data_IF_050701264754
#
_entry.id   IF_050701264754
#
_cell.length_a   1.000
_cell.length_b   1.000
_cell.length_c   1.000
_cell.angle_alpha   90.00
_cell.angle_beta   90.00
_cell.angle_gamma   90.00
#
_symmetry.space_group_name_H-M   'P 1'
#
loop_
_entity.id
_entity.type
_entity.pdbx_description
1 polymer ?
#
# COMPACT_ATOMS: atom_id res chain seq x y z
N UNK A 1 -41.47 -19.10 -45.71
CA UNK A 1 -40.10 -19.33 -46.12
C UNK A 1 -39.63 -18.31 -46.61
N UNK A 2 -39.96 -17.24 -47.01
CA UNK A 2 -39.35 -15.77 -47.77
C UNK A 2 -39.11 -14.88 -46.32
N UNK A 3 -40.20 -14.62 -45.99
CA UNK A 3 -39.71 -13.83 -43.95
C UNK A 3 -38.49 -14.57 -43.55
N UNK A 4 -37.97 -16.33 -43.07
CA UNK A 4 -37.08 -16.88 -42.75
C UNK A 4 -35.98 -16.11 -43.54
N UNK A 5 -35.88 -16.59 -44.61
CA UNK A 5 -34.39 -15.82 -45.70
C UNK A 5 -34.15 -14.58 -45.22
N UNK A 6 -35.03 -13.65 -45.35
CA UNK A 6 -34.88 -12.24 -45.07
C UNK A 6 -34.49 -11.72 -43.20
N UNK A 7 -34.93 -12.71 -42.69
CA UNK A 7 -34.44 -12.18 -40.85
C UNK A 7 -32.92 -13.20 -41.02
N UNK A 8 -32.56 -14.34 -41.86
CA UNK A 8 -31.40 -14.64 -41.90
C UNK A 8 -30.10 -13.73 -42.65
N UNK A 9 -31.16 -13.44 -43.74
CA UNK A 9 -29.83 -12.61 -44.40
C UNK A 9 -29.76 -10.81 -43.61
N UNK A 10 -30.60 -10.63 -42.93
CA UNK A 10 -30.48 -9.29 -41.90
C UNK A 10 -29.40 -9.79 -40.98
N UNK A 11 -29.32 -10.85 -40.16
CA UNK A 11 -28.81 -11.42 -39.24
C UNK A 11 -26.79 -11.68 -40.01
N UNK A 12 -26.94 -12.25 -41.21
CA UNK A 12 -25.77 -12.19 -41.77
C UNK A 12 -25.13 -11.20 -42.09
N UNK A 13 -25.71 -10.07 -42.14
CA UNK A 13 -25.46 -9.04 -42.57
C UNK A 13 -24.79 -8.21 -41.54
N UNK A 14 -25.77 -8.28 -40.59
CA UNK A 14 -25.24 -7.59 -39.09
C UNK A 14 -24.35 -8.32 -38.45
N UNK A 15 -23.97 -9.35 -38.52
CA UNK A 15 -23.07 -10.13 -38.18
C UNK A 15 -21.12 -9.66 -39.12
N UNK A 16 -21.42 -9.65 -40.45
CA UNK A 16 -20.36 -9.14 -40.81
C UNK A 16 -20.27 -7.67 -40.87
N UNK A 17 -21.38 -6.40 -40.65
CA UNK A 17 -20.63 -5.54 -40.38
C UNK A 17 -20.30 -4.95 -38.87
N UNK A 18 -20.81 -6.32 -38.07
CA UNK A 18 -20.61 -5.84 -36.72
C UNK A 18 -18.53 -6.87 -36.65
N UNK A 19 -18.57 -7.27 -37.28
CA UNK A 19 -17.29 -8.45 -37.91
C UNK A 19 -16.27 -6.98 -38.60
N UNK A 20 -17.04 -6.17 -38.81
CA UNK A 20 -15.95 -5.42 -40.39
C UNK A 20 -16.07 -3.83 -39.44
N UNK A 21 -16.79 -3.77 -38.26
CA UNK A 21 -16.61 -2.60 -37.64
C UNK A 21 -15.30 -3.06 -36.58
N UNK A 22 -15.54 -4.21 -35.82
CA UNK A 22 -14.22 -4.84 -35.23
C UNK A 22 -13.06 -4.47 -35.73
N UNK A 23 -12.76 -5.15 -36.81
CA UNK A 23 -11.75 -5.33 -37.84
C UNK A 23 -11.45 -3.94 -38.42
N UNK A 24 -12.05 -2.91 -38.60
CA UNK A 24 -11.79 -1.56 -39.32
C UNK A 24 -11.54 -0.70 -38.01
N UNK A 25 -11.94 -1.25 -36.88
CA UNK A 25 -11.55 0.13 -35.49
C UNK A 25 -10.45 -0.25 -34.91
N UNK A 26 -10.32 -1.64 -34.99
CA UNK A 26 -8.70 -2.26 -34.29
C UNK A 26 -7.36 -2.43 -35.03
N UNK A 27 -7.20 -2.10 -36.41
CA UNK A 27 -5.97 -2.08 -36.43
C UNK A 27 -4.96 -0.53 -36.20
N UNK A 28 -5.73 0.37 -36.13
CA UNK A 28 -4.80 1.49 -35.54
C UNK A 28 -4.90 2.12 -34.30
N UNK A 29 -5.49 1.25 -33.12
CA UNK A 29 -5.54 1.65 -31.86
C UNK A 29 -3.86 1.31 -31.18
N UNK A 30 -3.08 2.32 -31.10
CA UNK A 30 -1.64 2.29 -30.82
C UNK A 30 -2.66 2.56 -28.83
N UNK A 31 -2.72 1.34 -28.51
CA UNK A 31 -2.73 1.11 -27.09
C UNK A 31 -1.77 0.73 -26.15
N UNK A 32 -0.61 0.23 -26.79
CA UNK A 32 0.89 0.01 -26.37
C UNK A 32 1.07 1.44 -25.92
N UNK A 33 1.06 2.20 -25.47
CA UNK A 33 1.54 2.99 -24.91
C UNK A 33 1.12 4.84 -24.44
N UNK A 34 0.15 4.22 -23.98
CA UNK A 34 -0.83 5.67 -23.80
C UNK A 34 -2.35 5.26 -22.12
N UNK A 35 -1.84 3.83 -21.87
CA UNK A 35 -2.29 3.62 -20.91
C UNK A 35 -1.34 3.94 -19.40
N UNK A 36 0.14 4.27 -19.45
CA UNK A 36 0.88 4.82 -18.71
C UNK A 36 0.90 6.48 -18.07
N UNK A 37 -0.61 6.85 -18.95
CA UNK A 37 -1.21 7.63 -18.07
C UNK A 37 -2.63 8.33 -17.09
N UNK A 38 -2.82 6.59 -16.96
CA UNK A 38 -4.31 6.56 -16.20
C UNK A 38 -3.87 7.01 -14.39
N UNK A 39 -4.12 8.18 -14.28
CA UNK A 39 -4.17 9.00 -13.22
C UNK A 39 -3.99 8.25 -11.86
N UNK A 40 -2.64 8.31 -11.72
CA UNK A 40 -2.42 8.26 -10.25
C UNK A 40 -2.27 10.15 -9.76
N UNK A 41 -3.44 10.38 -8.65
CA UNK A 41 -3.92 11.08 -8.05
C UNK A 41 -3.29 12.56 -8.60
N UNK A 42 -4.86 13.41 -8.96
CA UNK A 42 -4.99 14.48 -9.17
C UNK A 42 -3.62 15.75 -8.26
N UNK A 43 -2.61 15.76 -8.04
CA UNK A 43 -1.66 16.74 -7.65
C UNK A 43 -0.73 16.89 -7.77
N UNK A 44 -0.33 16.19 -8.71
CA UNK A 44 1.68 15.53 -9.49
C UNK A 44 2.16 16.73 -10.08
N UNK A 45 1.67 17.59 -10.54
CA UNK A 45 2.20 18.89 -11.71
C UNK A 45 3.05 19.42 -10.88
N UNK A 46 3.72 19.24 -9.52
CA UNK A 46 5.05 19.80 -9.50
C UNK A 46 6.26 19.17 -9.05
N UNK A 47 6.30 17.58 -9.85
CA UNK A 47 7.03 16.92 -9.58
C UNK A 47 7.26 15.97 -10.79
N UNK A 48 7.38 16.94 -12.07
CA UNK A 48 7.38 16.36 -13.68
C UNK A 48 9.02 16.27 -13.63
N UNK A 49 10.07 16.38 -12.40
CA UNK A 49 11.80 16.29 -12.74
C UNK A 49 11.77 14.95 -12.61
N UNK A 50 11.16 14.05 -11.69
CA UNK A 50 11.08 12.94 -10.99
C UNK A 50 11.26 11.78 -12.31
N UNK A 51 10.91 12.00 -13.37
CA UNK A 51 10.73 10.93 -14.52
C UNK A 51 10.99 10.84 -15.88
N UNK A 52 12.29 11.53 -16.24
CA UNK A 52 13.23 11.72 -17.47
C UNK A 52 14.29 10.64 -17.81
N UNK A 53 13.95 9.28 -18.08
CA UNK A 53 15.53 8.59 -18.24
C UNK A 53 15.40 7.31 -19.28
N UNK A 54 15.43 7.57 -20.74
CA UNK A 54 17.09 7.08 -20.92
C UNK A 54 17.37 5.63 -20.92
N UNK A 55 17.00 5.21 -22.09
CA UNK A 55 17.08 3.64 -23.03
C UNK A 55 18.77 3.46 -23.09
N UNK A 56 18.88 2.17 -22.43
CA UNK A 56 20.55 2.15 -22.50
C UNK A 56 20.22 0.31 -22.02
N UNK A 57 20.19 -0.88 -23.04
CA UNK A 57 19.83 -2.17 -22.72
C UNK A 57 21.38 -2.51 -21.90
N UNK A 58 21.03 -3.52 -21.38
CA UNK A 58 21.89 -5.10 -20.93
C UNK A 58 21.48 -6.04 -19.91
N UNK A 59 21.34 -6.97 -20.45
CA UNK A 59 20.90 -8.52 -19.37
C UNK A 59 21.63 -8.80 -18.50
N UNK A 60 20.95 -9.27 -17.30
CA UNK A 60 21.74 -10.43 -16.82
C UNK A 60 21.89 -10.23 -15.33
N UNK A 61 21.64 -11.11 -14.21
CA UNK A 61 21.85 -11.52 -12.92
C UNK A 61 23.52 -11.45 -12.58
N UNK A 62 22.90 -10.98 -11.59
CA UNK A 62 24.80 -10.79 -10.29
C UNK A 62 25.49 -9.21 -10.02
N UNK A 63 25.28 -9.22 -8.93
CA UNK A 63 25.55 -8.19 -8.29
C UNK A 63 26.71 -7.01 -9.23
N UNK A 64 25.76 -6.44 -10.05
CA UNK A 64 26.67 -5.13 -10.64
C UNK A 64 26.00 -3.90 -9.89
N UNK A 65 27.27 -3.53 -8.95
CA UNK A 65 27.57 -2.61 -8.33
C UNK A 65 27.43 -1.58 -9.64
N UNK A 66 26.47 -0.13 -8.95
CA UNK A 66 26.41 1.38 -10.00
C UNK A 66 24.79 0.87 -10.69
N UNK A 67 24.41 0.02 -10.30
CA UNK A 67 22.58 0.16 -10.89
C UNK A 67 21.71 0.43 -9.57
N UNK A 68 20.38 0.52 -9.93
CA UNK A 68 19.26 0.68 -9.20
C UNK A 68 19.21 -0.79 -8.37
N UNK A 69 19.16 -0.44 -7.30
CA UNK A 69 18.35 -2.00 -5.96
C UNK A 69 16.94 -1.23 -5.70
N UNK A 70 16.18 -2.05 -5.56
CA UNK A 70 15.00 -2.19 -5.19
C UNK A 70 15.06 -2.93 -3.54
N UNK A 71 14.19 -2.51 -2.81
CA UNK A 71 13.83 -3.05 -1.44
C UNK A 71 12.57 -2.96 -1.11
N UNK A 72 11.91 -4.43 -0.79
CA UNK A 72 10.49 -4.02 -0.76
C UNK A 72 9.94 -4.71 0.88
N UNK A 73 9.25 -3.95 1.07
CA UNK A 73 8.58 -4.07 3.05
C UNK A 73 7.05 -4.00 2.25
N UNK A 74 6.28 -4.73 3.10
CA UNK A 74 4.67 -4.57 2.78
C UNK A 74 3.96 -6.18 3.48
N UNK A 75 3.00 -6.78 2.74
CA UNK A 75 2.27 -7.07 2.78
C UNK A 75 1.41 -8.47 1.27
N UNK A 76 0.83 -8.72 1.50
CA UNK A 76 0.45 -9.98 0.18
C UNK A 76 0.27 -9.08 -0.97
N UNK A 77 -0.18 -8.03 -1.08
CA UNK A 77 -0.15 -7.13 -2.28
C UNK A 77 1.47 -6.83 -2.63
N UNK A 78 2.26 -7.07 -2.08
CA UNK A 78 3.65 -6.79 -2.88
C UNK A 78 4.38 -8.47 -2.74
N UNK A 79 4.29 -9.08 -1.88
CA UNK A 79 5.00 -10.28 -1.81
C UNK A 79 5.13 -10.92 -3.41
N UNK A 80 6.05 -11.35 -3.78
CA UNK A 80 6.53 -12.50 -4.81
C UNK A 80 6.97 -13.98 -4.54
N UNK A 81 6.68 -14.25 -2.98
CA UNK A 81 6.53 -15.51 -2.89
C UNK A 81 5.72 -16.11 -3.94
N UNK A 82 6.31 -17.40 -4.32
CA UNK A 82 5.18 -18.05 -5.21
C UNK A 82 5.24 -19.29 -4.59
N UNK A 83 4.05 -19.87 -4.67
CA UNK A 83 3.81 -21.16 -3.19
C UNK A 83 3.66 -22.07 -4.14
N UNK A 84 3.81 -23.65 -3.32
CA UNK A 84 3.07 -24.60 -4.43
C UNK A 84 1.71 -24.90 -4.34
N UNK A 85 0.79 -24.72 -5.94
CA UNK A 85 -0.54 -24.58 -6.06
C UNK A 85 -0.91 -23.29 -6.55
N UNK A 86 0.24 -22.19 -6.63
CA UNK A 86 -0.38 -20.53 -6.83
C UNK A 86 0.43 -20.13 -8.13
N UNK A 87 0.25 -21.33 -9.43
CA UNK A 87 0.85 -21.18 -10.78
C UNK A 87 0.04 -20.30 -11.59
N UNK A 88 -1.00 -19.84 -10.71
CA UNK A 88 -1.53 -18.67 -11.43
C UNK A 88 -1.46 -17.07 -11.15
N UNK A 89 -0.29 -16.75 -9.68
CA UNK A 89 0.22 -15.34 -8.99
C UNK A 89 1.07 -15.06 -10.07
N UNK A 90 0.22 -14.14 -10.88
CA UNK A 90 1.12 -13.01 -11.53
C UNK A 90 2.31 -12.38 -10.62
N UNK A 91 3.06 -11.69 -11.24
CA UNK A 91 4.23 -10.58 -11.51
C UNK A 91 3.39 -9.37 -10.14
N UNK A 92 3.96 -9.49 -8.97
CA UNK A 92 3.67 -8.27 -8.39
C UNK A 92 3.99 -6.83 -8.86
N UNK A 93 3.04 -6.07 -8.03
CA UNK A 93 3.68 -4.46 -9.24
C UNK A 93 4.91 -4.14 -8.43
N UNK A 94 6.01 -4.26 -7.46
CA UNK A 94 7.09 -3.78 -8.06
C UNK A 94 7.88 -4.42 -8.32
N UNK A 95 8.10 -5.87 -8.56
CA UNK A 95 7.98 -6.73 -9.32
C UNK A 95 8.29 -6.41 -11.36
N UNK A 96 7.05 -6.32 -11.83
CA UNK A 96 6.93 -5.39 -13.01
C UNK A 96 7.79 -3.56 -12.76
N UNK A 97 7.32 -3.14 -11.62
CA UNK A 97 8.34 -1.88 -11.97
C UNK A 97 9.34 -2.18 -11.66
N UNK A 98 9.97 -3.07 -11.17
CA UNK A 98 11.74 -3.18 -11.54
C UNK A 98 12.16 -3.91 -12.59
N UNK A 99 11.18 -4.83 -13.92
CA UNK A 99 11.61 -4.72 -15.29
C UNK A 99 11.13 -3.72 -16.00
N UNK A 100 10.32 -2.50 -15.36
CA UNK A 100 10.37 -1.30 -16.05
C UNK A 100 11.74 -0.31 -15.77
N UNK A 101 11.55 -0.55 -15.07
CA UNK A 101 12.81 0.57 -15.03
C UNK A 101 14.67 -0.16 -14.54
N UNK A 102 14.51 -1.23 -15.19
CA UNK A 102 15.82 -1.88 -15.45
C UNK A 102 16.92 -2.35 -13.93
N UNK A 103 15.91 -2.69 -12.86
CA UNK A 103 16.46 -3.04 -11.60
C UNK A 103 18.14 -3.94 -11.72
N UNK A 104 19.24 -3.42 -11.12
CA UNK A 104 20.11 -4.56 -10.91
C UNK A 104 19.98 -6.00 -10.00
N UNK A 105 19.34 -5.12 -8.61
CA UNK A 105 18.79 -5.97 -7.52
C UNK A 105 17.27 -5.91 -7.42
N UNK A 106 16.79 -6.74 -6.76
CA UNK A 106 15.26 -6.97 -5.97
C UNK A 106 15.62 -7.12 -4.90
N UNK A 107 15.33 -7.17 -3.68
CA UNK A 107 14.86 -7.65 -2.08
C UNK A 107 13.98 -7.25 -1.89
N UNK A 108 13.31 -8.77 -1.76
CA UNK A 108 12.22 -8.87 -0.98
C UNK A 108 11.61 -8.95 0.55
N UNK A 109 11.07 -8.44 1.55
CA UNK A 109 10.90 -8.80 2.86
C UNK A 109 9.37 -8.90 3.38
N UNK A 110 8.46 -8.50 1.98
CA UNK A 110 6.71 -8.55 2.00
C UNK A 110 6.56 -9.96 2.42
N UNK A 111 5.48 -10.11 2.85
CA UNK A 111 5.17 -11.67 3.61
C UNK A 111 3.64 -11.78 3.20
N UNK A 112 3.28 -12.87 2.50
CA UNK A 112 2.13 -12.95 2.96
C UNK A 112 2.04 -14.23 3.50
N UNK A 113 0.45 -14.59 3.92
CA UNK A 113 -0.29 -15.73 5.02
C UNK A 113 -0.06 -16.92 4.25
N UNK A 114 1.07 -18.03 4.50
CA UNK A 114 1.39 -19.04 3.76
C UNK A 114 -0.23 -20.09 3.54
N UNK A 115 -0.16 -20.81 2.15
CA UNK A 115 -1.29 -21.37 1.69
C UNK A 115 -1.82 -22.58 2.80
N UNK A 116 -0.90 -23.02 3.73
CA UNK A 116 -0.98 -24.03 4.36
C UNK A 116 -2.02 -23.58 5.71
N UNK A 117 -2.10 -22.11 5.46
CA UNK A 117 -2.83 -21.49 6.80
C UNK A 117 -4.04 -21.16 6.16
N UNK A 118 -4.72 -21.49 4.73
CA UNK A 118 -5.86 -21.29 4.29
C UNK A 118 -6.90 -22.42 4.50
N UNK A 119 -8.08 -21.77 4.53
CA UNK A 119 -8.93 -20.71 4.72
C UNK A 119 -8.77 -20.26 6.30
N UNK A 120 -7.68 -18.70 6.53
CA UNK A 120 -7.60 -18.22 8.08
C UNK A 120 -9.21 -17.76 8.16
N UNK A 121 -9.40 -17.95 9.38
CA UNK A 121 -10.89 -17.24 9.80
C UNK A 121 -10.23 -16.65 11.56
N UNK A 122 -10.36 -15.15 12.03
CA UNK A 122 -10.03 -14.21 10.37
C UNK A 122 -8.82 -14.33 9.52
N UNK A 123 -9.58 -13.67 8.31
CA UNK A 123 -8.51 -13.55 7.18
C UNK A 123 -7.49 -12.88 7.87
N UNK A 124 -6.05 -13.22 7.48
CA UNK A 124 -4.59 -12.59 8.54
C UNK A 124 -3.77 -12.37 7.61
N UNK A 125 -3.57 -11.35 7.61
CA UNK A 125 -2.28 -10.40 6.86
C UNK A 125 -1.31 -9.67 7.49
N UNK A 126 -0.12 -9.13 7.22
CA UNK A 126 0.32 -8.51 7.94
C UNK A 126 0.17 -7.06 8.25
N UNK A 127 0.64 -6.72 9.67
CA UNK A 127 0.11 -5.44 10.29
C UNK A 127 1.28 -4.76 10.53
N UNK A 128 1.11 -3.18 10.05
CA UNK A 128 1.51 -2.10 10.21
C UNK A 128 2.63 -2.41 11.52
N UNK A 129 2.02 -2.61 12.76
CA UNK A 129 2.49 -3.09 14.03
C UNK A 129 1.96 -4.10 14.93
N UNK A 130 2.65 -5.09 14.56
CA UNK A 130 2.14 -6.55 15.84
C UNK A 130 1.35 -5.76 17.00
N UNK A 131 2.85 -4.96 17.94
CA UNK A 131 2.08 -4.25 19.43
C UNK A 131 1.07 -3.24 19.37
N UNK A 132 0.50 -2.51 18.46
CA UNK A 132 -0.55 -1.52 18.13
C UNK A 132 -1.86 -2.51 17.75
N UNK A 133 -1.90 -3.70 17.21
CA UNK A 133 -2.99 -4.34 16.35
C UNK A 133 -2.91 -5.40 18.36
N UNK A 134 -2.32 -5.81 18.85
CA UNK A 134 -2.59 -6.53 20.35
C UNK A 134 -2.99 -5.37 21.30
N UNK A 135 -2.45 -4.05 21.59
CA UNK A 135 -3.08 -3.51 22.04
C UNK A 135 -4.82 -3.24 22.19
N UNK A 136 -4.90 -3.00 20.29
CA UNK A 136 -6.65 -3.03 19.71
C UNK A 136 -7.25 -4.03 20.21
N UNK A 137 -7.19 -5.13 20.09
CA UNK A 137 -7.55 -6.45 20.89
C UNK A 137 -7.50 -6.40 22.03
N UNK A 138 -6.64 -6.21 23.11
CA UNK A 138 -6.67 -6.01 24.43
C UNK A 138 -7.74 -5.22 25.09
N UNK A 139 -7.86 -4.06 24.41
CA UNK A 139 -8.92 -2.79 24.41
C UNK A 139 -10.35 -2.69 24.31
N UNK A 140 -10.73 -3.66 23.33
CA UNK A 140 -11.86 -3.25 22.42
C UNK A 140 -13.00 -4.09 23.22
N UNK A 141 -13.91 -4.20 23.12
CA UNK A 141 -15.29 -4.71 23.98
C UNK A 141 -15.93 -5.64 22.32
N UNK A 142 -15.39 -5.51 21.12
CA UNK A 142 -16.03 -6.34 20.15
C UNK A 142 -15.19 -7.20 19.65
N UNK A 143 -14.45 -7.75 20.16
CA UNK A 143 -13.31 -9.29 20.00
C UNK A 143 -12.64 -9.52 21.12
N UNK A 144 -13.56 -10.14 22.27
CA UNK A 144 -13.35 -10.48 23.23
C UNK A 144 -12.81 -12.34 22.89
N UNK A 145 -11.24 -12.04 23.84
CA UNK A 145 -10.65 -13.27 23.61
C UNK A 145 -10.19 -13.97 22.14
N UNK A 146 -9.85 -12.80 21.01
CA UNK A 146 -9.49 -13.07 19.99
C UNK A 146 -7.88 -13.72 20.08
N UNK A 147 -7.23 -14.46 19.52
CA UNK A 147 -5.99 -15.05 19.85
C UNK A 147 -4.56 -13.65 19.41
N UNK A 148 -4.20 -13.53 19.59
CA UNK A 148 -2.80 -12.64 19.25
C UNK A 148 -1.61 -13.51 19.01
N UNK A 149 -1.54 -14.99 19.33
CA UNK A 149 -0.77 -15.33 19.32
C UNK A 149 0.40 -15.58 17.69
N UNK A 150 -0.80 -15.68 16.79
CA UNK A 150 -0.80 -16.04 15.24
C UNK A 150 -0.61 -14.43 14.94
N UNK A 151 0.77 -14.29 14.34
CA UNK A 151 1.51 -12.58 13.89
C UNK A 151 2.28 -12.44 12.94
N UNK A 152 2.07 -12.30 11.56
CA UNK A 152 3.07 -11.93 10.62
C UNK A 152 4.28 -10.85 10.98
N UNK A 153 5.29 -11.32 10.35
CA UNK A 153 6.55 -10.38 10.69
C UNK A 153 6.10 -8.85 9.97
N UNK A 154 5.97 -7.79 10.89
CA UNK A 154 5.46 -6.56 11.09
C UNK A 154 6.38 -5.63 9.98
N UNK A 155 6.09 -4.18 10.34
CA UNK A 155 7.12 -3.85 9.15
C UNK A 155 8.37 -3.48 10.08
N UNK A 156 8.73 -3.50 11.35
CA UNK A 156 9.92 -3.07 12.22
C UNK A 156 10.13 -4.68 12.38
N UNK A 157 9.93 -5.83 11.72
CA UNK A 157 10.31 -7.44 12.00
C UNK A 157 11.09 -7.35 10.43
N UNK A 158 10.00 -6.99 9.39
CA UNK A 158 11.18 -6.59 7.81
C UNK A 158 12.26 -5.89 7.70
N UNK A 159 11.84 -5.15 8.30
CA UNK A 159 13.18 -3.41 8.30
C UNK A 159 14.64 -4.26 8.85
N UNK A 160 13.76 -4.93 10.01
CA UNK A 160 14.95 -5.70 10.94
C UNK A 160 15.87 -6.29 10.06
N UNK A 161 15.10 -7.21 9.47
CA UNK A 161 15.41 -8.19 8.71
C UNK A 161 16.50 -8.06 7.24
N UNK A 162 16.29 -6.67 6.93
CA UNK A 162 16.88 -6.41 5.65
C UNK A 162 18.22 -5.27 6.53
N UNK A 163 17.99 -4.79 7.68
CA UNK A 163 19.03 -4.73 8.12
C UNK A 163 20.20 -5.78 8.71
N UNK A 164 19.56 -6.60 9.10
CA UNK A 164 20.40 -7.56 9.19
C UNK A 164 21.53 -8.37 8.12
N UNK A 165 20.89 -7.72 7.00
CA UNK A 165 21.92 -7.97 5.78
C UNK A 165 23.26 -8.04 5.89
N UNK A 166 24.12 -8.57 5.11
CA UNK A 166 25.58 -8.02 5.04
C UNK A 166 25.83 -6.90 4.22
N UNK A 167 26.76 -5.94 4.51
CA UNK A 167 26.75 -4.70 3.72
C UNK A 167 26.78 -5.23 2.10
N UNK A 168 26.31 -4.42 0.77
CA UNK A 168 26.95 -5.09 -0.16
C UNK A 168 28.17 -5.16 -0.78
N UNK A 169 28.75 -6.00 -1.34
CA UNK A 169 30.04 -6.11 -1.95
C UNK A 169 30.18 -4.49 -2.79
N UNK A 170 29.49 -4.37 -3.54
CA UNK A 170 29.44 -3.23 -4.38
C UNK A 170 28.45 -2.62 -3.68
N UNK A 171 28.49 -0.81 -3.47
CA UNK A 171 27.11 -0.13 -3.70
C UNK A 171 26.16 -0.60 -4.52
N UNK A 172 25.19 -0.02 -4.59
CA UNK A 172 24.32 -0.36 -5.09
C UNK A 172 24.47 1.72 -5.83
N UNK A 173 23.80 2.05 -6.95
CA UNK A 173 24.24 3.78 -7.54
C UNK A 173 22.76 4.50 -6.64
N UNK A 174 21.81 3.72 -6.75
CA UNK A 174 20.83 4.51 -6.22
C UNK A 174 20.12 3.25 -5.40
N UNK A 175 19.11 3.17 -4.22
CA UNK A 175 18.29 1.66 -3.51
C UNK A 175 16.98 2.97 -3.05
N UNK A 176 15.78 2.53 -3.70
CA UNK A 176 14.47 2.71 -3.71
C UNK A 176 13.84 1.73 -3.19
N UNK A 177 13.46 2.24 -1.62
CA UNK A 177 12.80 1.68 -0.76
C UNK A 177 10.79 1.60 -1.18
N UNK A 178 10.17 0.36 -1.36
CA UNK A 178 9.27 0.19 -1.15
C UNK A 178 7.91 0.00 0.18
N UNK A 179 7.46 0.89 0.59
CA UNK A 179 6.92 0.34 2.12
C UNK A 179 5.09 0.21 1.66
N UNK A 180 4.33 -1.21 1.56
CA UNK A 180 3.09 -0.94 1.29
C UNK A 180 2.42 -1.61 2.49
N UNK A 181 2.00 -1.25 3.42
CA UNK A 181 1.04 -1.49 4.89
C UNK A 181 0.00 -0.86 4.57
N UNK A 182 -0.82 -1.22 5.81
CA UNK A 182 -2.54 -0.59 6.19
C UNK A 182 -3.15 -1.10 5.46
N UNK A 183 -3.72 -2.14 4.60
CA UNK A 183 -4.69 -2.41 3.78
C UNK A 183 -4.56 -3.83 4.72
N UNK A 184 -4.57 -4.25 5.71
CA UNK A 184 -5.01 -5.60 6.86
C UNK A 184 -5.07 -4.86 7.68
N UNK A 185 -4.54 -3.39 7.98
CA UNK A 185 -4.77 -2.66 9.64
C UNK A 185 -6.28 -1.92 9.33
N UNK A 186 -6.55 -1.31 8.26
CA UNK A 186 -7.62 -0.57 7.83
C UNK A 186 -9.36 -2.04 8.06
N UNK A 187 -8.78 -3.04 6.94
CA UNK A 187 -9.40 -4.26 6.84
C UNK A 187 -9.79 -4.72 8.99
N UNK A 188 -8.30 -5.05 9.39
CA UNK A 188 -8.78 -5.20 10.64
C UNK A 188 -10.14 -3.99 11.95
N UNK A 189 -9.10 -3.11 11.67
CA UNK A 189 -9.88 -2.20 12.84
C UNK A 189 -10.97 -1.70 12.35
N UNK A 190 -11.63 -2.07 11.07
CA UNK A 190 -12.71 -1.83 10.87
C UNK A 190 -14.34 -1.99 11.18
N UNK A 191 -13.72 -3.06 12.38
CA UNK A 191 -14.17 -4.21 13.32
C UNK A 191 -14.49 -3.55 14.72
N UNK A 192 -13.60 -2.21 14.84
CA UNK A 192 -13.71 -1.50 16.58
C UNK A 192 -14.45 -0.20 16.28
N UNK A 193 -14.78 0.10 17.86
CA UNK A 193 -15.60 1.34 18.02
C UNK A 193 -14.64 2.66 17.07
N UNK A 194 -15.22 3.47 16.33
CA UNK A 194 -15.22 4.57 15.53
C UNK A 194 -13.53 5.20 15.94
N UNK A 195 -13.69 5.72 17.31
CA UNK A 195 -13.17 6.20 17.85
C UNK A 195 -11.61 5.74 18.46
N UNK A 196 -11.59 4.41 18.40
CA UNK A 196 -10.76 3.19 18.64
C UNK A 196 -10.06 3.42 17.18
N UNK A 197 -10.83 3.11 16.48
CA UNK A 197 -10.13 2.84 14.84
C UNK A 197 -9.31 3.72 14.60
N UNK A 198 -9.95 4.69 14.64
CA UNK A 198 -8.97 5.72 14.53
C UNK A 198 -7.56 6.24 15.30
N UNK A 199 -7.68 6.03 15.91
CA UNK A 199 -6.59 6.35 17.39
C UNK A 199 -5.40 4.85 16.87
N UNK A 200 -5.81 3.55 16.76
CA UNK A 200 -5.00 2.62 16.26
C UNK A 200 -4.03 3.20 14.58
N UNK A 201 -5.30 3.71 13.78
CA UNK A 201 -4.77 3.61 12.62
C UNK A 201 -3.98 4.91 12.61
N UNK A 202 -4.03 5.86 13.07
CA UNK A 202 -3.32 6.72 13.51
C UNK A 202 -1.48 6.51 14.24
N UNK A 203 -1.99 5.53 14.90
CA UNK A 203 -0.45 5.03 15.54
C UNK A 203 0.34 4.25 14.89
N UNK A 204 -0.53 3.56 13.33
CA UNK A 204 0.09 2.72 13.01
C UNK A 204 0.61 3.58 11.61
N UNK A 205 0.42 4.41 11.51
CA UNK A 205 0.81 5.49 10.42
C UNK A 205 2.38 6.20 11.20
N UNK A 206 2.03 6.50 12.59
CA UNK A 206 3.14 7.23 13.36
C UNK A 206 4.33 6.03 13.49
N UNK A 207 3.57 4.91 13.46
CA UNK A 207 5.07 3.56 13.15
C UNK A 207 5.66 3.63 11.93
N UNK A 208 5.25 3.82 11.29
CA UNK A 208 5.65 3.99 9.29
C UNK A 208 6.74 5.38 9.85
N UNK A 209 6.16 6.08 10.31
CA UNK A 209 7.33 7.15 10.28
C UNK A 209 8.54 6.73 10.95
N UNK A 210 8.33 6.27 12.14
CA UNK A 210 9.22 5.79 13.23
C UNK A 210 10.00 4.79 12.36
N UNK A 211 9.95 3.41 11.98
CA UNK A 211 10.39 2.77 10.99
C UNK A 211 11.38 3.38 9.97
N UNK A 212 10.50 4.64 8.98
CA UNK A 212 11.38 5.23 8.08
C UNK A 212 12.72 5.80 8.67
N UNK A 213 12.67 6.24 9.80
CA UNK A 213 14.00 7.16 10.28
C UNK A 213 14.78 6.13 10.68
N UNK A 214 14.77 4.65 10.88
CA UNK A 214 15.74 3.76 10.89
C UNK A 214 16.20 3.42 10.24
N UNK A 215 15.18 3.28 9.27
CA UNK A 215 15.45 2.74 7.67
C UNK A 215 16.71 4.02 7.03
N UNK A 216 16.13 4.98 7.34
CA UNK A 216 17.08 6.23 6.31
C UNK A 216 17.97 6.75 7.33
N UNK A 217 18.15 6.61 8.63
CA UNK A 217 19.69 6.49 9.85
C UNK A 217 20.57 5.32 8.59
N UNK A 218 20.23 4.18 8.87
CA UNK A 218 20.74 3.42 8.44
C UNK A 218 21.27 3.06 6.54
N UNK A 219 20.52 4.11 5.88
CA UNK A 219 20.76 4.74 4.61
C UNK A 219 22.00 5.31 4.74
N UNK A 220 21.81 6.38 5.27
CA UNK A 220 22.83 7.34 5.87
C UNK A 220 23.88 7.49 6.56
N UNK A 221 23.97 6.20 7.00
CA UNK A 221 25.29 5.78 8.21
C UNK A 221 25.98 4.85 7.41
N UNK A 222 25.57 3.49 7.00
CA UNK A 222 25.76 2.39 6.31
C UNK A 222 25.80 2.71 5.16
N UNK A 223 25.14 2.27 3.78
CA UNK A 223 25.29 2.00 2.48
C UNK A 223 26.07 3.48 2.25
N UNK A 224 25.90 4.98 2.43
CA UNK A 224 26.44 6.31 1.56
C UNK A 224 27.12 7.35 3.16
N UNK A 225 27.96 6.38 4.18
CA UNK A 225 28.43 7.59 5.03
C UNK A 225 29.15 8.92 4.41
N UNK A 226 29.50 9.66 5.55
CA UNK A 226 29.81 11.16 4.63
C UNK A 226 31.17 10.94 3.99
N UNK A 227 31.78 10.23 3.91
CA UNK A 227 32.95 9.96 3.20
C UNK A 227 33.04 10.14 2.02
N UNK A 228 31.89 9.51 0.87
CA UNK A 228 31.22 9.74 -0.26
C UNK A 228 31.53 11.17 -0.42
N UNK A 229 32.06 11.66 -1.28
CA UNK A 229 31.83 12.77 -2.01
C UNK A 229 30.15 13.41 -1.67
N UNK A 230 29.98 14.69 -1.04
CA UNK A 230 28.68 15.01 -0.99
C UNK A 230 27.90 15.48 -2.44
N UNK A 231 29.01 15.98 -3.32
CA UNK A 231 28.23 15.99 -4.75
C UNK A 231 27.15 14.97 -5.49
N UNK A 232 28.31 13.84 -5.31
CA UNK A 232 27.42 12.19 -5.52
C UNK A 232 26.86 11.10 -5.10
N UNK A 233 25.88 11.74 -4.00
CA UNK A 233 25.60 11.20 -2.57
C UNK A 233 24.16 10.84 -2.99
N UNK A 234 23.72 9.67 -3.12
CA UNK A 234 22.71 9.01 -3.45
C UNK A 234 21.54 9.80 -2.43
N UNK A 235 20.40 9.99 -3.21
CA UNK A 235 19.01 10.82 -1.89
C UNK A 235 18.72 9.17 -1.57
N UNK A 236 17.92 9.57 -0.12
CA UNK A 236 17.05 8.11 0.14
C UNK A 236 15.72 8.30 -0.45
N UNK A 237 15.51 7.77 -1.56
CA UNK A 237 14.27 7.51 -2.24
C UNK A 237 13.14 6.36 -1.22
N UNK A 238 12.27 7.03 -1.25
CA UNK A 238 10.70 5.61 -0.87
C UNK A 238 9.52 5.69 -1.49
N UNK A 239 8.51 4.88 -1.66
CA UNK A 239 7.46 4.63 -2.32
C UNK A 239 6.65 4.01 -1.72
N UNK A 240 5.61 4.71 -0.84
CA UNK A 240 4.57 4.49 -0.53
C UNK A 240 3.53 4.41 -1.43
N UNK A 241 2.92 4.02 -1.72
CA UNK A 241 1.59 3.78 -2.07
C UNK A 241 -0.09 4.09 -1.60
N UNK A 242 -0.93 4.84 -2.04
CA UNK A 242 -2.12 4.94 -1.22
C UNK A 242 -2.50 3.50 -1.17
N UNK A 243 -3.05 3.75 -0.37
CA UNK A 243 -4.15 2.33 0.49
C UNK A 243 -5.80 2.44 -0.53
N UNK A 244 -5.87 0.79 -1.37
CA UNK A 244 -6.54 0.52 -1.89
C UNK A 244 -7.66 0.38 -0.97
N UNK A 245 -9.30 0.69 -0.84
CA UNK A 245 -10.20 0.51 -0.67
C UNK A 245 -10.83 -0.94 -0.04
N UNK A 246 -10.82 -1.61 0.86
CA UNK A 246 -10.19 -3.04 1.40
C UNK A 246 -11.81 -3.43 1.13
N UNK A 247 -12.67 -2.68 1.50
CA UNK A 247 -14.49 -2.88 1.01
C UNK A 247 -14.61 -3.41 -0.29
N UNK A 248 -14.08 -2.87 -1.13
CA UNK A 248 -14.24 -3.30 -2.61
C UNK A 248 -13.55 -4.85 -3.07
N UNK A 249 -12.80 -5.53 -1.57
CA UNK A 249 -12.64 -6.94 -2.16
C UNK A 249 -12.89 -7.55 -1.96
N UNK A 250 -13.31 -8.40 -3.02
CA UNK A 250 -13.85 -9.83 -2.68
C UNK A 250 -14.39 -10.80 -1.21
N UNK A 251 -12.86 -10.56 -0.85
CA UNK A 251 -12.66 -11.00 0.57
C UNK A 251 -13.34 -10.23 1.97
N UNK A 252 -14.17 -8.75 1.29
CA UNK A 252 -14.56 -8.16 2.52
C UNK A 252 -15.98 -8.78 2.91
N UNK A 253 -16.90 -8.95 1.30
CA UNK A 253 -17.72 -9.77 2.04
C UNK A 253 -18.11 -11.24 2.27
N UNK A 254 -17.03 -12.23 1.55
CA UNK A 254 -17.26 -13.64 1.72
C UNK A 254 -16.22 -14.33 3.05
N UNK A 255 -15.17 -13.37 3.49
CA UNK A 255 -13.93 -13.81 4.67
C UNK A 255 -14.16 -13.19 6.12
N UNK A 256 -14.90 -12.27 6.22
CA UNK A 256 -14.76 -11.54 7.60
C UNK A 256 -15.84 -12.30 8.12
N UNK A 257 -15.41 -12.50 9.23
CA UNK A 257 -16.80 -12.93 10.11
C UNK A 257 -17.85 -11.74 10.26
N UNK A 258 -18.83 -12.54 10.92
CA UNK A 258 -19.90 -12.14 11.22
C UNK A 258 -20.12 -10.81 12.51
N UNK A 259 -20.20 -9.79 11.94
CA UNK A 259 -19.92 -8.45 13.87
C UNK A 259 -20.97 -8.76 14.54
N UNK A 260 -20.22 -8.88 16.05
CA UNK A 260 -21.05 -8.93 17.08
C UNK A 260 -21.75 -7.28 17.46
N UNK A 261 -22.83 -8.09 17.64
CA UNK A 261 -23.95 -6.56 18.52
C UNK A 261 -22.95 -5.76 19.33
N UNK A 262 -23.26 -4.37 19.20
CA UNK A 262 -24.25 -3.71 18.65
C UNK A 262 -23.94 -3.46 17.10
N UNK A 263 -22.64 -3.47 16.46
CA UNK A 263 -21.80 -3.86 15.33
C UNK A 263 -22.52 -4.30 14.42
N UNK A 264 -22.78 -3.90 12.72
CA UNK A 264 -23.13 -4.42 11.58
C UNK A 264 -22.66 -4.31 10.58
N UNK A 265 -22.59 -5.16 9.63
CA UNK A 265 -21.67 -5.13 8.21
C UNK A 265 -21.91 -3.85 7.95
N UNK A 266 -22.83 -3.03 7.67
CA UNK A 266 -22.72 -1.93 7.05
C UNK A 266 -21.85 -0.64 7.74
N UNK A 267 -21.72 -0.91 9.21
CA UNK A 267 -20.94 0.29 9.95
C UNK A 267 -19.85 -0.30 9.93
N UNK A 268 -19.23 -1.96 10.01
CA UNK A 268 -17.87 -1.89 9.37
C UNK A 268 -17.58 -1.35 8.46
N UNK A 269 -18.24 -1.76 7.45
CA UNK A 269 -17.91 -1.00 5.64
C UNK A 269 -17.94 0.46 5.93
N UNK A 270 -18.88 1.11 6.55
CA UNK A 270 -18.36 2.78 6.81
C UNK A 270 -17.51 2.77 7.36
N UNK A 271 -17.00 2.21 8.37
CA UNK A 271 -16.01 2.57 9.46
C UNK A 271 -14.36 2.41 8.18
N UNK A 272 -14.13 0.84 7.41
CA UNK A 272 -13.49 1.07 6.68
C UNK A 272 -13.07 2.34 5.81
N UNK A 273 -13.75 2.59 4.81
CA UNK A 273 -14.06 3.89 4.39
C UNK A 273 -13.70 5.23 4.80
N UNK A 274 -13.97 5.18 5.57
CA UNK A 274 -13.61 6.86 6.42
C UNK A 274 -11.94 6.17 6.98
N UNK A 275 -11.17 5.25 7.27
CA UNK A 275 -10.23 4.77 7.56
C UNK A 275 -9.53 4.67 6.53
N UNK A 276 -9.58 4.44 5.19
CA UNK A 276 -8.90 4.43 4.34
C UNK A 276 -8.89 6.07 3.70
N UNK A 277 -9.75 6.26 3.51
CA UNK A 277 -9.28 7.91 3.34
C UNK A 277 -8.67 8.62 4.58
N UNK A 278 -8.69 8.54 5.82
CA UNK A 278 -7.97 9.12 6.94
C UNK A 278 -6.67 8.46 6.85
N UNK A 279 -6.31 7.25 6.22
CA UNK A 279 -4.87 7.16 6.31
C UNK A 279 -3.98 6.94 5.07
N UNK A 280 -5.01 7.35 3.88
CA UNK A 280 -4.18 8.56 2.83
C UNK A 280 -4.05 9.55 2.68
N UNK A 281 -4.57 10.14 3.71
CA UNK A 281 -4.98 11.71 4.01
C UNK A 281 -3.12 12.32 5.17
N UNK A 282 -3.81 11.36 5.63
CA UNK A 282 -2.72 11.48 7.01
C UNK A 282 -1.22 10.97 6.88
N UNK A 283 -1.02 9.65 6.25
CA UNK A 283 0.21 9.59 5.61
C UNK A 283 0.82 10.90 4.53
N UNK A 284 0.05 11.71 3.40
CA UNK A 284 0.55 12.48 2.32
C UNK A 284 0.81 13.87 3.52
N UNK A 285 0.38 14.05 4.63
CA UNK A 285 0.60 15.14 5.36
C UNK A 285 1.61 14.71 6.39
N UNK A 286 1.70 13.77 6.87
CA UNK A 286 2.72 13.34 7.78
C UNK A 286 4.28 13.07 6.91
N UNK A 287 4.07 12.98 5.27
CA UNK A 287 5.36 12.48 4.47
C UNK A 287 5.93 14.09 4.57
N UNK A 288 5.12 14.67 4.31
CA UNK A 288 5.26 16.41 3.95
C UNK A 288 6.35 17.13 5.19
N UNK A 289 5.86 16.60 6.21
CA UNK A 289 6.18 17.11 7.16
C UNK A 289 7.39 16.45 7.76
N UNK A 290 7.45 15.02 7.39
CA UNK A 290 8.65 14.24 7.71
C UNK A 290 9.99 14.43 6.49
N UNK A 291 9.80 14.99 5.68
CA UNK A 291 10.65 15.36 4.61
C UNK A 291 11.62 16.50 5.07
N UNK A 292 10.65 17.69 5.47
CA UNK A 292 10.48 18.88 5.63
C UNK A 292 11.62 18.42 7.16
N UNK A 293 11.36 17.67 8.00
CA UNK A 293 12.32 17.86 9.57
C UNK A 293 13.70 16.76 8.92
N UNK A 294 13.97 15.98 7.76
CA UNK A 294 15.46 16.00 7.45
C UNK A 294 16.22 16.74 6.70
N UNK A 295 15.33 18.13 6.47
CA UNK A 295 16.37 19.20 5.83
C UNK A 295 16.50 20.03 7.11
N UNK A 296 16.34 19.82 8.42
CA UNK A 296 16.43 21.01 9.60
C UNK A 296 17.74 20.56 9.94
N UNK A 297 18.74 21.07 10.28
CA UNK A 297 20.44 20.65 10.50
C UNK A 297 20.45 20.23 12.08
N UNK A 298 18.92 20.41 13.10
CA UNK A 298 19.31 19.98 14.84
C UNK A 298 18.73 18.47 14.61
N UNK A 299 17.94 17.86 13.34
CA UNK A 299 18.22 16.51 13.36
C UNK A 299 19.12 15.27 13.25
N UNK A 300 20.53 15.82 13.10
CA UNK A 300 21.41 15.05 13.39
C UNK A 300 22.08 15.08 14.63
N UNK A 301 21.33 15.27 15.93
CA UNK A 301 21.77 14.86 17.52
C UNK A 301 20.89 13.65 17.90
N UNK A 302 21.73 13.24 18.70
CA UNK A 302 21.62 11.31 19.16
C UNK A 302 20.10 11.52 19.51
N UNK A 303 19.43 10.37 19.63
CA UNK A 303 17.95 9.97 20.49
C UNK A 303 18.76 10.07 21.58
N UNK A 304 18.06 10.85 22.39
CA UNK A 304 17.95 10.88 23.86
C UNK A 304 17.09 9.65 24.27
N UNK A 305 17.47 8.74 24.75
CA UNK A 305 16.15 7.77 25.49
C UNK A 305 15.08 8.10 25.95
N UNK A 306 14.14 8.14 25.12
CA UNK A 306 12.46 8.46 25.34
C UNK A 306 12.14 7.49 26.80
N UNK A 307 12.14 8.06 27.72
CA UNK A 307 11.03 7.29 28.83
C UNK A 307 9.68 7.43 28.61
N UNK A 308 9.45 5.95 28.21
CA UNK A 308 8.21 5.71 28.06
C UNK A 308 7.01 6.15 29.53
N UNK A 309 6.51 7.21 28.88
CA UNK A 309 5.70 7.47 29.71
C UNK A 309 4.35 7.66 29.15
N UNK A 310 3.74 6.79 29.71
CA UNK A 310 2.49 6.58 29.02
C UNK A 310 1.68 7.73 29.14
N UNK A 311 1.51 8.31 28.11
CA UNK A 311 0.18 9.52 28.08
C UNK A 311 -1.34 8.88 28.12
N UNK A 312 -2.02 9.26 29.56
CA UNK A 312 -3.18 9.04 29.75
C UNK A 312 -3.80 9.87 28.60
N UNK A 313 -4.97 8.90 28.16
CA UNK A 313 -5.96 9.03 27.18
C UNK A 313 -7.09 9.62 27.51
N UNK A 314 -7.31 10.90 26.82
CA UNK A 314 -8.26 11.69 26.85
C UNK A 314 -9.52 11.25 26.01
N UNK A 315 -10.85 10.92 26.35
CA UNK A 315 -11.46 10.50 25.33
C UNK A 315 -11.53 11.87 23.76
N UNK A 316 -11.31 11.56 23.30
CA UNK A 316 -12.01 12.49 22.03
C UNK A 316 -13.83 12.98 21.72
N UNK A 317 -13.72 13.91 21.58
CA UNK A 317 -15.29 14.94 21.52
C UNK A 317 -15.83 13.77 20.25
N UNK A 318 -17.26 13.28 20.77
CA UNK A 318 -17.83 12.97 20.04
C UNK A 318 -17.87 13.55 18.54
N UNK A 319 -18.19 13.01 17.56
CA UNK A 319 -17.82 13.57 15.76
C UNK A 319 -19.74 13.67 16.16
N UNK A 320 -19.77 15.45 15.39
CA UNK A 320 -20.77 16.00 14.97
C UNK A 320 -20.83 15.80 13.50
N UNK A 321 -21.56 15.34 13.03
CA UNK A 321 -21.93 15.56 12.04
C UNK A 321 -22.00 16.88 10.86
N UNK A 322 -21.26 16.83 9.90
CA UNK A 322 -21.49 18.22 8.82
C UNK A 322 -23.19 18.91 8.78
N UNK A 323 -23.84 20.14 9.39
CA UNK A 323 -25.31 20.28 9.09
C UNK A 323 -25.97 20.45 7.82
N UNK A 324 -26.15 19.26 7.42
CA UNK A 324 -26.80 19.17 6.27
C UNK A 324 -28.30 20.28 6.30
N UNK A 325 -28.23 21.67 5.70
CA UNK A 325 -29.35 22.54 5.78
C UNK A 325 -30.42 21.95 4.62
N UNK A 326 -31.22 21.32 5.17
CA UNK A 326 -32.61 20.91 4.62
C UNK A 326 -33.63 22.27 4.34
N UNK A 327 -32.97 22.82 3.56
CA UNK A 327 -34.01 24.01 2.81
C UNK A 327 -34.58 23.34 1.39
N UNK A 328 -35.57 22.19 1.68
CA UNK A 328 -36.58 22.24 0.86
C UNK A 328 -37.57 22.48 0.80
N UNK A 329 -38.02 23.07 0.15
CA UNK A 329 -39.04 24.13 -0.12
C UNK A 329 -40.79 22.82 -0.68
N UNK A 330 -41.52 22.65 0.39
CA UNK A 330 -42.55 22.33 0.37
C UNK A 330 -43.00 22.86 -0.86
N UNK A 331 -44.07 21.50 -1.30
CA UNK A 331 -44.96 21.64 -2.78
C UNK A 331 -46.23 22.56 -2.12
N UNK A 332 -47.02 23.66 -2.49
CA UNK A 332 -48.26 24.55 -2.42
C UNK A 332 -49.19 23.42 -2.80
N UNK A 333 -50.13 23.10 -1.69
CA UNK A 333 -51.65 22.55 -1.89
C UNK A 333 -52.17 23.35 -2.96
#
# INVERSE_FOLDING_TARGET
MANLKKRLAGAVLLTVLSMFSICLLLPNSRVGTHLQNITLGTTIDNYSSLWSWREDESSGEEDVGGGIRLVVFGDSWVDDVVEENQEAKGESWPEVMCEEINCTSRLTFAVTQPSSDWPSLPPTGVKTSNKIHAWAVENTRYLPHEDTNYTLPDLSSQIQSYLSLPPPTQPPKETIFVLSFGFWDVYDFARLDYAMAMNVTDRSIDEIFTQLDILYNHFDTTLYPAEVNATTRPKFKVIIPRLFDPTLTPGWKTHRPPPLSPSSVAEQQKNAVYLTERWNQMMENTMGSWINSLSDPEFNSTPEPVSEEVIPLQPSEPFEPPNVNTNIPSPSE
#
